data_IF_222490876892
#
_entry.id   IF_222490876892
#
_cell.length_a   1.000
_cell.length_b   1.000
_cell.length_c   1.000
_cell.angle_alpha   90.00
_cell.angle_beta   90.00
_cell.angle_gamma   90.00
#
_symmetry.space_group_name_H-M   'P 1'
#
loop_
_entity.id
_entity.type
_entity.pdbx_description
1 polymer ?
#
# COMPACT_ATOMS: atom_id res chain seq x y z
N UNK A 1 67.00 11.57 -17.37
CA UNK A 1 66.68 10.92 -16.34
C UNK A 1 65.53 11.16 -15.34
N UNK A 2 64.46 11.93 -15.56
CA UNK A 2 63.37 12.54 -15.32
C UNK A 2 61.79 11.84 -16.05
N UNK A 3 62.07 11.14 -16.40
CA UNK A 3 60.60 10.49 -17.72
C UNK A 3 60.53 9.08 -17.15
N UNK A 4 61.43 8.44 -17.14
CA UNK A 4 61.13 6.90 -15.87
C UNK A 4 61.03 7.21 -14.58
N UNK A 5 61.06 8.15 -14.05
CA UNK A 5 60.94 8.17 -12.73
C UNK A 5 59.48 8.43 -12.63
N UNK A 6 58.59 9.18 -13.56
CA UNK A 6 56.82 9.53 -13.30
C UNK A 6 56.34 8.20 -13.55
N UNK A 7 57.06 7.25 -15.01
CA UNK A 7 56.30 6.22 -15.20
C UNK A 7 56.08 5.24 -14.48
N UNK A 8 57.18 5.10 -13.20
CA UNK A 8 57.56 4.15 -12.65
C UNK A 8 56.26 3.96 -11.30
N UNK A 9 56.29 5.50 -10.68
CA UNK A 9 55.16 5.71 -9.72
C UNK A 9 53.92 6.27 -10.33
N UNK A 10 53.39 6.37 -11.66
CA UNK A 10 52.11 5.66 -11.97
C UNK A 10 51.67 4.00 -12.32
N UNK A 11 52.66 3.48 -12.53
CA UNK A 11 52.44 2.20 -12.56
C UNK A 11 52.60 1.72 -11.33
N UNK A 12 52.85 1.96 -10.39
CA UNK A 12 52.77 1.51 -8.90
C UNK A 12 51.41 2.01 -8.28
N UNK A 13 50.92 3.35 -8.61
CA UNK A 13 49.02 3.17 -8.34
C UNK A 13 48.25 2.77 -8.72
N UNK A 14 48.42 1.85 -10.07
CA UNK A 14 47.46 1.08 -10.78
C UNK A 14 47.71 -0.25 -10.17
N UNK A 15 48.73 -0.47 -9.40
CA UNK A 15 48.81 -1.68 -8.25
C UNK A 15 48.17 -1.47 -6.88
N UNK A 16 47.99 -1.12 -6.56
CA UNK A 16 47.10 -0.67 -5.25
C UNK A 16 46.02 -1.73 -5.45
N UNK A 17 45.51 -2.25 -4.17
CA UNK A 17 44.46 -3.45 -4.26
C UNK A 17 42.93 -2.72 -4.14
N UNK A 18 42.73 -2.20 -5.28
CA UNK A 18 41.32 -1.71 -5.11
C UNK A 18 40.43 -2.77 -4.52
N UNK A 19 40.12 -1.81 -3.20
CA UNK A 19 39.15 -2.47 -2.04
C UNK A 19 37.99 -2.48 -2.93
N UNK A 20 37.27 -3.34 -3.98
CA UNK A 20 35.87 -3.50 -4.60
C UNK A 20 35.17 -2.74 -2.94
N UNK A 21 34.13 -2.36 -3.34
CA UNK A 21 33.31 -1.81 -1.81
C UNK A 21 31.77 -2.94 -2.33
N UNK A 22 31.89 -3.68 -1.33
CA UNK A 22 30.83 -4.64 -1.27
C UNK A 22 29.51 -3.99 -0.76
N UNK A 23 28.58 -3.65 -1.73
CA UNK A 23 27.48 -3.35 -0.80
C UNK A 23 26.96 -3.92 -0.08
N UNK A 24 26.23 -3.78 1.41
CA UNK A 24 25.82 -5.00 1.94
C UNK A 24 24.44 -4.70 1.23
N UNK A 25 23.65 -5.97 1.33
CA UNK A 25 22.39 -6.02 1.33
C UNK A 25 21.34 -6.12 2.22
N UNK A 26 21.43 -4.92 2.96
CA UNK A 26 20.69 -4.62 4.04
C UNK A 26 20.74 -2.58 4.09
N UNK A 27 19.63 -2.55 4.06
CA UNK A 27 19.14 -1.16 4.31
C UNK A 27 18.44 -0.65 5.86
N UNK A 28 19.44 -0.12 6.38
CA UNK A 28 19.03 0.68 7.92
C UNK A 28 18.29 2.25 7.42
N UNK A 29 16.70 1.96 8.29
CA UNK A 29 16.30 3.45 8.35
C UNK A 29 16.13 3.79 9.74
N UNK A 30 16.73 4.96 9.98
CA UNK A 30 16.42 5.56 11.14
C UNK A 30 15.23 5.93 11.56
N UNK A 31 14.47 6.28 12.61
CA UNK A 31 13.07 6.69 12.94
C UNK A 31 13.24 6.80 14.21
N UNK A 32 13.07 8.51 13.97
CA UNK A 32 12.89 9.65 15.72
C UNK A 32 11.56 8.93 16.46
N UNK A 33 10.78 8.15 16.35
CA UNK A 33 10.01 7.25 17.19
C UNK A 33 8.96 5.92 16.66
N UNK A 34 9.30 5.44 18.04
CA UNK A 34 8.78 4.17 17.62
C UNK A 34 7.27 3.82 18.28
N UNK A 35 6.63 3.30 16.93
CA UNK A 35 5.01 3.48 16.96
C UNK A 35 4.65 1.78 17.97
N UNK A 36 3.83 2.19 18.55
CA UNK A 36 3.05 1.49 19.52
C UNK A 36 2.31 0.24 19.16
N UNK A 37 1.94 0.06 17.60
CA UNK A 37 1.58 -1.41 17.36
C UNK A 37 1.49 -0.56 15.25
N UNK A 38 1.91 -1.74 14.82
CA UNK A 38 2.06 -1.47 13.29
C UNK A 38 0.86 -1.98 12.48
N UNK A 39 -0.52 -2.23 13.54
CA UNK A 39 -1.95 -2.61 13.28
C UNK A 39 -2.02 -1.82 12.23
N UNK A 40 -2.46 -1.49 10.87
CA UNK A 40 -2.68 -0.27 9.75
C UNK A 40 -4.02 0.83 10.02
N UNK A 41 -4.98 0.62 10.87
CA UNK A 41 -6.05 0.88 11.04
C UNK A 41 -6.32 1.20 13.11
N UNK A 42 -5.19 0.92 13.69
CA UNK A 42 -5.29 1.36 14.79
C UNK A 42 -3.61 2.41 15.66
N UNK A 43 -4.21 3.06 16.11
CA UNK A 43 -3.21 4.30 16.48
C UNK A 43 -2.81 5.10 15.36
N UNK A 44 -2.55 6.09 14.97
CA UNK A 44 -2.32 7.25 13.67
C UNK A 44 -0.96 7.32 14.13
N UNK A 45 0.10 6.77 13.80
CA UNK A 45 1.40 7.74 13.42
C UNK A 45 2.59 7.93 12.23
N UNK A 46 3.07 8.87 12.73
CA UNK A 46 3.71 8.81 10.95
C UNK A 46 4.63 8.54 10.66
N UNK A 47 5.47 8.00 12.10
CA UNK A 47 6.70 6.68 11.90
C UNK A 47 6.17 5.42 11.17
N UNK A 48 4.68 4.89 12.13
CA UNK A 48 4.20 4.01 11.60
C UNK A 48 4.09 3.71 9.89
N UNK A 49 3.67 5.04 9.14
CA UNK A 49 3.38 5.44 7.84
C UNK A 49 4.63 5.06 6.91
N UNK A 50 5.66 5.55 7.31
CA UNK A 50 6.99 5.19 6.84
C UNK A 50 7.09 3.31 6.33
N UNK A 51 7.12 2.82 7.78
CA UNK A 51 7.30 1.10 7.90
C UNK A 51 6.06 0.63 7.29
N UNK A 52 5.06 1.17 7.07
CA UNK A 52 3.71 0.36 6.67
C UNK A 52 3.71 0.83 4.93
N UNK A 53 4.44 1.90 4.60
CA UNK A 53 4.54 1.89 3.23
C UNK A 53 5.72 1.25 2.59
N UNK A 54 6.42 0.76 3.14
CA UNK A 54 7.53 -0.25 2.94
C UNK A 54 7.29 -1.75 2.68
N UNK A 55 6.45 -1.96 3.52
CA UNK A 55 5.87 -3.18 3.94
C UNK A 55 4.57 -3.54 3.56
N UNK A 56 3.58 -3.09 3.13
CA UNK A 56 1.92 -2.63 3.18
C UNK A 56 1.86 -2.11 1.35
N UNK A 57 0.93 -2.95 0.56
CA UNK A 57 0.41 -2.55 -0.44
C UNK A 57 -1.34 -1.41 -0.31
N UNK A 58 -1.53 -0.87 -0.24
CA UNK A 58 -2.86 0.02 -0.11
C UNK A 58 -3.83 -0.42 -1.23
N UNK A 59 -5.03 -0.49 -1.06
CA UNK A 59 -5.85 -0.67 -2.03
C UNK A 59 -5.66 0.85 -3.15
N UNK A 60 -5.73 2.07 -2.85
CA UNK A 60 -5.41 2.56 -3.76
C UNK A 60 -4.40 3.71 -2.83
N UNK A 61 -4.31 4.71 -3.66
CA UNK A 61 -2.86 5.22 -3.66
C UNK A 61 -2.78 7.04 -4.08
N UNK A 62 -2.19 8.08 -3.70
CA UNK A 62 -2.22 9.13 -4.26
C UNK A 62 -0.76 9.31 -4.53
N UNK A 63 -0.67 9.81 -6.15
CA UNK A 63 0.74 9.56 -6.78
C UNK A 63 1.29 10.64 -5.88
N UNK A 64 2.68 11.17 -6.94
CA UNK A 64 3.33 12.62 -7.05
C UNK A 64 2.67 13.78 -7.21
N UNK A 65 1.71 13.51 -8.62
CA UNK A 65 0.77 14.43 -8.76
C UNK A 65 -0.55 14.66 -7.72
N UNK A 66 -0.79 14.06 -6.81
CA UNK A 66 -1.95 14.12 -5.89
C UNK A 66 -3.27 13.34 -6.26
N UNK A 67 -3.13 12.65 -7.90
CA UNK A 67 -3.64 11.95 -8.47
C UNK A 67 -4.04 10.62 -7.71
N UNK A 68 -4.90 9.90 -7.41
CA UNK A 68 -5.29 8.83 -6.43
C UNK A 68 -5.34 7.87 -7.97
N UNK A 69 -4.50 6.44 -7.92
CA UNK A 69 -4.60 5.32 -8.76
C UNK A 69 -4.42 4.08 -7.81
N UNK A 70 -4.96 3.07 -8.16
CA UNK A 70 -5.26 1.53 -7.77
C UNK A 70 -3.57 0.98 -7.93
N UNK A 71 -3.45 0.41 -6.78
CA UNK A 71 -2.37 -0.77 -6.68
C UNK A 71 -2.59 -2.10 -6.52
N UNK A 72 -4.09 -2.47 -5.52
CA UNK A 72 -4.32 -3.87 -5.60
C UNK A 72 -5.44 -3.91 -6.30
N UNK A 73 -6.51 -2.75 -7.31
CA UNK A 73 -7.80 -2.91 -8.13
C UNK A 73 -7.33 -2.03 -9.35
N UNK A 74 -8.12 -3.30 -10.13
CA UNK A 74 -7.85 -2.61 -11.67
C UNK A 74 -8.07 -1.46 -12.73
N UNK A 75 -8.96 -0.87 -12.05
CA UNK A 75 -9.58 0.34 -12.53
C UNK A 75 -10.16 1.19 -11.09
N UNK A 76 -9.77 2.65 -10.63
CA UNK A 76 -10.72 3.50 -10.12
C UNK A 76 -12.40 3.58 -10.61
N UNK A 77 -13.19 3.81 -10.15
CA UNK A 77 -14.57 3.70 -10.12
C UNK A 77 -15.16 5.10 -10.48
N UNK A 78 -15.65 5.38 -11.21
CA UNK A 78 -16.20 7.32 -11.36
C UNK A 78 -17.27 6.91 -12.01
N UNK A 79 -18.27 7.81 -12.01
CA UNK A 79 -19.71 8.19 -12.93
C UNK A 79 -19.50 7.79 -13.94
N UNK A 80 -18.44 7.93 -14.73
CA UNK A 80 -18.41 7.90 -16.25
C UNK A 80 -17.66 6.52 -16.61
N UNK A 81 -17.23 6.00 -15.69
CA UNK A 81 -16.63 4.72 -16.52
C UNK A 81 -18.38 3.75 -15.73
N UNK A 82 -18.96 3.93 -15.53
CA UNK A 82 -20.53 3.13 -14.53
C UNK A 82 -19.86 2.54 -13.61
N UNK A 83 -18.91 2.59 -12.93
CA UNK A 83 -18.37 2.02 -12.08
C UNK A 83 -18.66 2.74 -10.36
N UNK A 84 -19.39 3.36 -10.54
CA UNK A 84 -19.92 4.52 -9.62
C UNK A 84 -20.92 5.11 -10.18
N UNK A 85 -22.33 4.88 -9.35
CA UNK A 85 -23.51 5.27 -9.39
C UNK A 85 -24.40 5.91 -8.49
N UNK A 86 -25.05 6.70 -8.28
CA UNK A 86 -25.85 7.25 -7.18
C UNK A 86 -27.41 5.91 -6.80
N UNK A 87 -27.26 5.71 -5.70
CA UNK A 87 -28.80 4.95 -5.35
C UNK A 87 -29.08 5.65 -4.39
N UNK A 88 -30.42 5.10 -4.23
CA UNK A 88 -31.22 5.46 -2.74
C UNK A 88 -31.12 3.88 -1.86
N UNK A 89 -30.59 4.25 -0.61
CA UNK A 89 -30.37 3.10 0.26
C UNK A 89 -32.15 3.21 0.96
N UNK A 90 -31.96 1.71 1.74
CA UNK A 90 -33.50 0.75 2.20
C UNK A 90 -34.28 1.65 3.09
N UNK A 91 -33.40 2.61 3.65
CA UNK A 91 -34.05 3.69 4.45
C UNK A 91 -34.04 4.84 3.81
N UNK A 92 -34.21 5.18 2.84
CA UNK A 92 -34.58 6.52 2.05
C UNK A 92 -33.50 7.39 1.98
N UNK A 93 -32.16 7.29 2.36
CA UNK A 93 -30.99 7.85 2.02
C UNK A 93 -30.25 7.96 0.57
N UNK A 94 -29.72 9.09 0.37
CA UNK A 94 -28.94 9.07 -0.81
C UNK A 94 -27.49 8.61 -0.31
N UNK A 95 -27.23 7.47 -1.40
CA UNK A 95 -26.05 7.18 -1.16
C UNK A 95 -25.04 6.84 -2.30
N UNK A 96 -24.23 6.34 -2.72
CA UNK A 96 -23.38 6.02 -4.39
C UNK A 96 -22.62 4.51 -3.77
N UNK A 97 -22.99 3.95 -4.74
CA UNK A 97 -22.84 2.30 -5.16
C UNK A 97 -20.97 2.43 -5.55
N UNK A 98 -20.47 1.72 -5.13
CA UNK A 98 -18.69 1.81 -5.93
C UNK A 98 -18.40 0.37 -6.10
N UNK A 99 -18.60 0.11 -7.74
CA UNK A 99 -17.48 -0.96 -7.86
C UNK A 99 -15.92 -1.67 -8.07
N UNK A 100 -15.19 -2.39 -7.38
CA UNK A 100 -14.54 -2.65 -7.89
C UNK A 100 -13.80 -3.50 -7.94
N UNK A 101 -13.02 -3.85 -9.00
CA UNK A 101 -12.51 -5.59 -9.60
C UNK A 101 -11.07 -5.28 -8.90
N UNK A 102 -10.48 -6.42 -7.67
CA UNK A 102 -9.20 -7.05 -7.10
C UNK A 102 -8.73 -7.01 -8.45
N UNK A 103 -7.19 -6.83 -8.40
CA UNK A 103 -5.99 -7.30 -9.65
C UNK A 103 -6.33 -8.96 -9.73
N UNK A 104 -6.09 -9.34 -10.45
CA UNK A 104 -6.12 -10.97 -10.74
C UNK A 104 -4.46 -11.62 -10.05
N UNK A 105 -3.70 -10.78 -10.23
CA UNK A 105 -2.59 -11.19 -9.92
C UNK A 105 -2.37 -10.89 -7.98
N UNK A 106 -3.10 -10.50 -7.64
CA UNK A 106 -2.68 -9.28 -6.55
C UNK A 106 -3.07 -10.99 -5.53
N UNK A 107 -1.63 -11.34 -4.09
CA UNK A 107 -1.41 -12.20 -3.51
C UNK A 107 -1.21 -11.35 -2.29
N UNK A 108 -1.46 -12.20 -0.95
CA UNK A 108 -0.76 -12.22 0.13
C UNK A 108 0.93 -12.51 0.04
N UNK A 109 1.78 -12.32 0.92
CA UNK A 109 2.98 -11.83 1.15
C UNK A 109 3.17 -13.46 1.25
N UNK A 110 2.50 -14.66 1.57
CA UNK A 110 2.49 -16.34 1.53
C UNK A 110 1.72 -16.43 0.00
N UNK A 111 1.31 -15.94 -0.92
CA UNK A 111 0.97 -16.33 -2.31
C UNK A 111 -0.17 -16.46 -1.89
N UNK A 112 -1.19 -16.42 -1.36
CA UNK A 112 -2.64 -16.57 -1.23
C UNK A 112 -3.40 -15.25 -1.92
N UNK A 113 -4.18 -15.44 -2.67
CA UNK A 113 -4.84 -15.00 -3.47
C UNK A 113 -5.58 -13.67 -3.07
N UNK A 114 -5.70 -12.39 -2.53
CA UNK A 114 -6.38 -11.68 -2.23
C UNK A 114 -7.90 -11.66 -2.89
N UNK A 115 -8.43 -12.00 -2.13
CA UNK A 115 -10.27 -11.96 -2.51
C UNK A 115 -11.48 -10.91 -2.22
N UNK A 116 -12.76 -11.13 -2.50
CA UNK A 116 -13.65 -10.34 -1.59
C UNK A 116 -14.12 -10.63 -0.40
N UNK A 117 -13.89 -11.72 -0.01
CA UNK A 117 -14.02 -12.62 1.25
C UNK A 117 -12.78 -11.68 2.38
N UNK A 118 -11.62 -11.35 1.89
CA UNK A 118 -10.70 -10.39 2.85
C UNK A 118 -11.20 -8.64 2.44
N UNK A 119 -11.79 -8.30 1.82
CA UNK A 119 -12.61 -7.13 2.04
C UNK A 119 -13.74 -7.05 3.24
N UNK A 120 -14.63 -7.76 3.13
CA UNK A 120 -16.07 -8.38 3.47
C UNK A 120 -15.47 -8.58 5.18
N UNK A 121 -14.20 -9.45 5.23
CA UNK A 121 -14.05 -9.71 6.88
C UNK A 121 -13.54 -8.22 6.78
N UNK A 122 -12.69 -7.50 6.50
CA UNK A 122 -11.95 -6.19 7.16
C UNK A 122 -13.55 -4.90 7.22
N UNK A 123 -14.31 -4.77 6.27
CA UNK A 123 -15.08 -4.50 6.81
C UNK A 123 -16.17 -4.53 8.49
N UNK A 124 -15.96 -6.10 8.40
CA UNK A 124 -17.31 -6.96 9.56
C UNK A 124 -16.53 -6.22 10.84
N UNK A 125 -14.31 -6.45 10.77
CA UNK A 125 -13.91 -6.27 11.78
C UNK A 125 -13.87 -4.74 12.39
N UNK A 126 -14.11 -4.00 10.87
CA UNK A 126 -13.49 -2.47 10.89
C UNK A 126 -15.12 -1.64 11.60
N UNK A 127 -16.36 -1.89 11.59
CA UNK A 127 -17.03 -1.86 12.25
C UNK A 127 -17.62 -2.51 13.64
N UNK A 128 -16.89 -3.09 13.94
CA UNK A 128 -16.90 -3.92 14.86
C UNK A 128 -16.61 -3.11 16.01
N UNK A 129 -17.74 -2.77 17.47
CA UNK A 129 -17.28 -1.68 18.77
C UNK A 129 -16.01 -2.25 19.37
N UNK A 130 -15.60 -3.24 19.29
CA UNK A 130 -14.37 -3.02 20.06
C UNK A 130 -13.38 -3.75 18.83
N UNK A 131 -12.71 -3.11 17.34
CA UNK A 131 -12.37 -3.34 16.93
C UNK A 131 -10.82 -2.42 17.27
N UNK A 132 -11.34 -1.39 17.91
CA UNK A 132 -9.85 -0.42 18.07
C UNK A 132 -9.59 0.67 17.08
N UNK A 133 -10.20 0.55 16.05
CA UNK A 133 -9.56 1.47 14.52
C UNK A 133 -10.06 2.74 15.12
N UNK A 134 -8.94 3.15 14.70
CA UNK A 134 -9.30 5.58 14.59
C UNK A 134 -10.68 5.54 13.93
N UNK A 135 -10.93 5.07 12.81
CA UNK A 135 -11.68 5.28 11.72
C UNK A 135 -13.17 4.38 12.19
N UNK A 136 -13.70 4.28 13.10
CA UNK A 136 -15.17 3.41 12.65
C UNK A 136 -15.74 3.73 12.35
N UNK A 137 -16.28 4.91 11.93
CA UNK A 137 -17.56 5.59 11.24
C UNK A 137 -16.93 5.21 9.90
N UNK A 138 -15.98 5.56 9.10
CA UNK A 138 -15.78 4.90 7.96
C UNK A 138 -16.58 4.04 7.75
N UNK A 139 -16.21 3.02 8.76
CA UNK A 139 -16.60 1.09 8.48
C UNK A 139 -18.57 1.40 8.44
N UNK A 140 -18.56 1.79 9.20
CA UNK A 140 -20.20 2.11 9.36
C UNK A 140 -20.97 3.01 8.36
N UNK A 141 -20.08 3.73 8.25
CA UNK A 141 -21.31 4.65 6.30
C UNK A 141 -21.45 3.30 5.67
N UNK A 142 -20.74 2.55 5.20
CA UNK A 142 -20.91 1.08 4.41
C UNK A 142 -22.13 0.06 5.32
N UNK A 143 -23.03 0.26 4.81
CA UNK A 143 -23.91 0.05 4.92
C UNK A 143 -24.12 -1.78 4.72
N UNK A 144 -23.49 -2.23 3.46
CA UNK A 144 -23.38 -3.16 2.74
C UNK A 144 -21.87 -3.24 1.64
N UNK A 145 -21.60 -4.58 1.44
CA UNK A 145 -20.75 -4.86 0.79
C UNK A 145 -21.42 -6.23 0.19
N UNK A 146 -21.28 -6.15 -1.36
CA UNK A 146 -21.89 -7.26 -2.01
C UNK A 146 -20.41 -7.83 -2.69
N UNK A 147 -20.21 -9.21 -2.85
CA UNK A 147 -19.32 -9.72 -3.95
C UNK A 147 -20.04 -10.33 -4.54
N UNK A 148 -19.27 -10.14 -6.04
CA UNK A 148 -20.03 -10.68 -7.62
C UNK A 148 -19.20 -11.79 -7.90
N UNK A 149 -18.34 -11.88 -7.49
CA UNK A 149 -17.49 -13.17 -7.63
C UNK A 149 -16.22 -12.82 -6.35
N UNK A 150 -15.08 -13.66 -6.56
CA UNK A 150 -14.22 -14.09 -5.72
C UNK A 150 -12.74 -12.30 -5.94
N UNK A 151 -13.17 -11.41 -6.78
CA UNK A 151 -11.97 -10.39 -7.32
C UNK A 151 -13.48 -8.59 -7.45
N UNK A 152 -14.59 -9.45 -7.34
CA UNK A 152 -15.41 -7.83 -7.71
C UNK A 152 -16.35 -7.82 -7.44
N UNK A 153 -16.37 -6.68 -5.92
CA UNK A 153 -17.48 -6.13 -5.24
C UNK A 153 -18.20 -5.07 -5.36
N UNK A 154 -18.95 -4.69 -4.38
CA UNK A 154 -19.58 -3.24 -4.35
C UNK A 154 -19.90 -3.29 -3.20
N UNK A 155 -18.85 -1.83 -2.75
CA UNK A 155 -20.04 -0.94 -1.85
C UNK A 155 -21.15 -0.11 -1.63
N UNK A 156 -21.42 -0.01 -0.97
CA UNK A 156 -22.81 0.65 -0.82
C UNK A 156 -23.09 1.63 0.50
#
# INVERSE_FOLDING_TARGET
MIKYSTLVFALILLALPHKVATAKDQLVIGISQFPSTFHPNIDSMLAKSYILAMTRRPFTVYDVHWKNICLLCTKLPTMENGLAERETTSDGKNGVAVTYTIHPYATWGDGTPVTTEDVIFTWKVGRHKQSGVGNIEFYRSLYKIVARDDKTFTLH
#
